data_IF_425878061640
#
_entry.id   IF_425878061640
#
_cell.length_a   1.000
_cell.length_b   1.000
_cell.length_c   1.000
_cell.angle_alpha   90.00
_cell.angle_beta   90.00
_cell.angle_gamma   90.00
#
_symmetry.space_group_name_H-M   'P 1'
#
loop_
_entity.id
_entity.type
_entity.pdbx_description
1 polymer ?
#
# COMPACT_ATOMS: atom_id res chain seq x y z
N UNK A 1 -15.51 -3.54 -21.64
CA UNK A 1 -16.35 -4.48 -20.59
C UNK A 1 -16.89 -3.48 -19.81
N UNK A 2 -18.51 -3.74 -19.56
CA UNK A 2 -19.33 -2.21 -19.30
C UNK A 2 -19.08 -2.22 -17.83
N UNK A 3 -18.56 -1.08 -17.55
CA UNK A 3 -17.89 -0.51 -15.74
C UNK A 3 -19.62 -0.61 -15.02
N UNK A 4 -20.98 -0.47 -15.74
CA UNK A 4 -22.27 -0.82 -15.01
C UNK A 4 -22.42 -2.18 -14.07
N UNK A 5 -22.00 -3.19 -15.09
CA UNK A 5 -21.71 -4.22 -14.98
C UNK A 5 -20.86 -4.99 -13.53
N UNK A 6 -19.84 -4.27 -13.65
CA UNK A 6 -19.18 -4.89 -12.79
C UNK A 6 -19.51 -4.06 -11.09
N UNK A 7 -20.28 -2.60 -11.47
CA UNK A 7 -20.71 -1.93 -10.26
C UNK A 7 -21.92 -2.88 -9.70
N UNK A 8 -22.90 -3.39 -10.76
CA UNK A 8 -24.30 -4.37 -10.45
C UNK A 8 -23.61 -5.25 -9.77
N UNK A 9 -22.33 -5.98 -9.90
CA UNK A 9 -22.12 -7.53 -9.34
C UNK A 9 -21.51 -7.03 -7.91
N UNK A 10 -20.30 -6.23 -7.54
CA UNK A 10 -20.09 -5.72 -6.79
C UNK A 10 -21.24 -5.37 -6.02
N UNK A 11 -22.21 -4.21 -6.30
CA UNK A 11 -23.39 -4.14 -5.47
C UNK A 11 -24.48 -5.44 -5.03
N UNK A 12 -24.11 -6.44 -5.28
CA UNK A 12 -24.80 -7.57 -5.43
C UNK A 12 -24.05 -9.05 -3.97
N UNK A 13 -22.85 -8.14 -4.24
CA UNK A 13 -22.17 -9.13 -2.83
C UNK A 13 -22.14 -8.07 -1.19
N UNK A 14 -22.45 -6.99 -1.87
CA UNK A 14 -22.97 -6.35 -0.20
C UNK A 14 -24.48 -6.04 -0.11
N UNK A 15 -24.75 -6.74 0.93
CA UNK A 15 -26.48 -5.88 1.50
C UNK A 15 -26.27 -4.38 1.89
N UNK A 16 -27.27 -3.84 1.47
CA UNK A 16 -27.38 -2.32 1.83
C UNK A 16 -27.35 -2.32 3.17
N UNK A 17 -27.62 -3.67 3.97
CA UNK A 17 -27.43 -3.96 5.48
C UNK A 17 -25.23 -3.43 5.83
N UNK A 18 -25.14 -4.58 4.98
CA UNK A 18 -23.49 -4.66 5.16
C UNK A 18 -23.13 -3.05 5.12
N UNK A 19 -23.22 -2.50 3.96
CA UNK A 19 -22.92 -0.92 3.69
C UNK A 19 -23.29 0.05 4.87
N UNK A 20 -24.52 -0.25 5.74
CA UNK A 20 -24.56 0.65 6.86
C UNK A 20 -24.02 0.28 8.24
N UNK A 21 -23.45 -1.25 8.03
CA UNK A 21 -22.66 -1.76 9.26
C UNK A 21 -21.56 -1.16 9.42
N UNK A 22 -20.64 -0.18 9.03
CA UNK A 22 -19.39 0.65 9.26
C UNK A 22 -19.43 0.93 10.54
N UNK A 23 -19.02 0.24 11.74
CA UNK A 23 -18.86 0.67 12.87
C UNK A 23 -17.46 1.25 13.00
N UNK A 24 -18.36 2.66 13.39
CA UNK A 24 -16.64 3.22 14.08
C UNK A 24 -15.41 2.35 14.80
N UNK A 25 -14.31 2.54 14.67
CA UNK A 25 -13.23 2.05 15.43
C UNK A 25 -13.41 2.32 17.01
N UNK A 26 -13.02 2.03 17.88
CA UNK A 26 -13.01 2.40 19.08
C UNK A 26 -12.03 3.28 18.91
N UNK A 27 -12.35 3.87 19.84
CA UNK A 27 -10.95 5.43 20.00
C UNK A 27 -9.82 4.46 20.70
N UNK A 28 -9.96 4.06 21.22
CA UNK A 28 -9.03 3.15 22.22
C UNK A 28 -8.15 2.09 21.33
N UNK A 29 -9.02 1.20 20.48
CA UNK A 29 -7.87 0.83 18.91
C UNK A 29 -6.71 1.35 18.40
N UNK A 30 -8.07 2.61 17.80
CA UNK A 30 -7.13 4.06 17.06
C UNK A 30 -5.84 4.26 17.40
N UNK A 31 -6.08 4.58 19.09
CA UNK A 31 -5.02 5.53 20.04
C UNK A 31 -3.54 4.26 20.11
N UNK A 32 -4.36 2.89 20.65
CA UNK A 32 -2.91 2.02 20.71
C UNK A 32 -2.25 1.63 19.70
N UNK A 33 -3.14 1.27 18.07
CA UNK A 33 -2.65 1.09 16.94
C UNK A 33 -1.49 2.02 16.54
N UNK A 34 -2.04 3.32 16.59
CA UNK A 34 -1.41 4.50 16.14
C UNK A 34 0.09 4.69 17.04
N UNK A 35 0.40 4.38 18.22
CA UNK A 35 1.10 4.51 19.18
C UNK A 35 2.22 2.90 19.00
N UNK A 36 1.37 1.88 18.49
CA UNK A 36 2.39 0.48 17.82
C UNK A 36 2.84 0.84 16.53
N UNK A 37 2.22 1.33 15.76
CA UNK A 37 2.54 1.73 14.62
C UNK A 37 3.82 2.96 14.35
N UNK A 38 3.88 3.58 15.40
CA UNK A 38 4.66 4.69 16.01
C UNK A 38 6.01 3.82 16.26
N UNK A 39 5.95 3.30 17.59
CA UNK A 39 7.25 2.48 18.18
C UNK A 39 7.94 1.11 17.15
N UNK A 40 6.75 0.61 16.41
CA UNK A 40 7.31 -0.39 15.30
C UNK A 40 8.31 0.71 14.39
N UNK A 41 7.81 1.49 13.70
CA UNK A 41 8.38 2.21 12.76
C UNK A 41 9.36 2.88 13.65
N UNK A 42 9.71 3.29 14.54
CA UNK A 42 11.04 3.78 15.13
C UNK A 42 12.17 3.10 14.97
N UNK A 43 11.77 1.80 15.51
CA UNK A 43 12.41 0.63 15.79
C UNK A 43 13.20 0.41 14.58
N UNK A 44 11.94 0.34 13.84
CA UNK A 44 12.09 -0.57 12.29
C UNK A 44 13.29 0.45 11.81
N UNK A 45 13.30 1.49 11.43
CA UNK A 45 14.45 2.84 10.79
C UNK A 45 15.65 2.36 11.92
N UNK A 46 15.36 2.21 13.13
CA UNK A 46 16.87 2.04 13.79
C UNK A 46 17.75 1.28 13.78
N UNK A 47 17.10 -0.48 13.70
CA UNK A 47 17.48 -1.56 13.10
C UNK A 47 17.77 -1.97 11.94
N UNK A 48 16.99 -1.06 10.95
CA UNK A 48 17.29 -1.40 9.64
C UNK A 48 18.24 -0.22 9.04
N UNK A 49 18.92 0.78 9.94
CA UNK A 49 19.80 2.43 9.39
C UNK A 49 20.78 1.98 8.95
N UNK A 50 21.97 0.55 9.06
CA UNK A 50 22.64 0.18 8.67
C UNK A 50 22.17 -0.67 7.34
N UNK A 51 21.62 -1.29 6.48
CA UNK A 51 20.69 -1.68 5.50
C UNK A 51 20.42 -0.19 4.45
N UNK A 52 19.48 0.49 5.24
CA UNK A 52 19.22 1.95 4.35
C UNK A 52 20.10 2.44 4.33
N UNK A 53 21.48 2.30 4.97
CA UNK A 53 22.37 3.54 4.32
C UNK A 53 23.29 2.81 3.21
N UNK A 54 23.91 1.83 3.75
CA UNK A 54 24.29 0.47 2.57
C UNK A 54 23.33 0.72 0.86
N UNK A 55 21.92 0.34 0.99
CA UNK A 55 21.40 0.09 -0.12
C UNK A 55 21.67 1.82 -0.65
N UNK A 56 21.46 2.48 -0.36
CA UNK A 56 21.60 4.14 -0.92
C UNK A 56 22.83 4.14 -1.28
N UNK A 57 24.08 4.11 -0.70
CA UNK A 57 25.70 3.76 -1.42
C UNK A 57 25.41 3.34 -2.55
N UNK A 58 24.83 2.05 -2.96
CA UNK A 58 24.59 1.19 -3.86
C UNK A 58 23.87 1.66 -5.25
N UNK A 59 22.23 1.73 -4.44
CA UNK A 59 21.55 3.09 -5.86
C UNK A 59 22.58 4.21 -6.60
N UNK A 60 23.28 4.70 -5.73
CA UNK A 60 23.64 5.99 -6.32
C UNK A 60 25.20 5.74 -6.99
N UNK A 61 25.70 4.78 -6.34
CA UNK A 61 26.83 4.54 -7.19
C UNK A 61 26.55 3.42 -8.36
N UNK A 62 25.19 2.86 -8.68
CA UNK A 62 24.74 2.07 -9.86
C UNK A 62 24.29 3.30 -10.58
N UNK A 63 23.48 4.31 -10.36
CA UNK A 63 22.66 5.19 -11.17
C UNK A 63 23.10 6.46 -11.03
N UNK A 64 22.92 7.63 -11.93
CA UNK A 64 22.42 8.61 -11.50
C UNK A 64 20.98 8.86 -10.86
N UNK A 65 20.94 9.94 -10.22
CA UNK A 65 19.45 10.49 -9.75
C UNK A 65 19.29 10.22 -7.83
N UNK A 66 17.87 10.98 -7.67
CA UNK A 66 17.58 10.43 -6.23
C UNK A 66 17.35 9.26 -5.72
N UNK A 67 17.96 8.73 -4.74
CA UNK A 67 18.13 7.41 -3.50
C UNK A 67 16.19 7.15 -3.70
N UNK A 68 15.61 7.50 -3.16
CA UNK A 68 14.31 7.90 -2.56
C UNK A 68 13.44 7.97 -4.10
N UNK A 69 12.59 7.07 -4.58
CA UNK A 69 11.54 7.64 -5.48
C UNK A 69 10.45 7.36 -4.47
N UNK A 70 9.73 8.69 -5.02
CA UNK A 70 7.97 9.00 -4.60
C UNK A 70 7.30 9.03 -5.55
N UNK A 71 5.98 7.98 -5.22
CA UNK A 71 4.91 8.10 -6.15
C UNK A 71 3.60 8.44 -5.66
N UNK A 72 2.53 9.27 -5.99
CA UNK A 72 1.22 9.94 -5.70
C UNK A 72 0.77 8.25 -5.49
N UNK A 73 -0.34 8.14 -4.22
CA UNK A 73 -1.02 7.10 -4.37
C UNK A 73 -2.13 7.73 -3.69
N UNK A 74 -3.38 7.04 -3.41
CA UNK A 74 -4.64 7.02 -2.66
C UNK A 74 -4.40 6.96 -1.51
N UNK A 75 -4.55 7.48 -0.37
CA UNK A 75 -4.63 7.51 0.96
C UNK A 75 -5.81 7.70 2.04
N UNK A 76 -5.75 7.81 2.84
CA UNK A 76 -7.42 7.62 3.94
C UNK A 76 -7.96 8.71 3.07
N UNK A 77 -9.29 8.64 3.12
CA UNK A 77 -10.34 9.75 2.16
C UNK A 77 -9.95 9.75 0.91
N UNK A 78 -9.37 8.89 0.33
CA UNK A 78 -8.79 8.55 -1.11
C UNK A 78 -7.95 9.77 -1.06
N UNK A 79 -7.43 10.72 -0.30
CA UNK A 79 -6.86 11.79 -0.23
C UNK A 79 -5.31 11.40 -0.66
N UNK A 80 -4.88 11.83 -1.70
CA UNK A 80 -3.28 11.97 -2.16
C UNK A 80 -2.30 11.85 -1.53
N UNK A 81 -1.36 10.92 -1.42
CA UNK A 81 0.00 11.25 -0.33
C UNK A 81 1.17 10.72 -1.41
N UNK A 82 2.09 11.32 -1.36
CA UNK A 82 3.93 10.53 -1.64
C UNK A 82 3.72 9.39 -0.79
N UNK A 83 4.12 8.49 -1.52
CA UNK A 83 4.64 7.46 -1.24
C UNK A 83 6.33 7.03 -1.26
N UNK A 84 7.00 6.54 -0.24
CA UNK A 84 8.44 6.76 -0.58
C UNK A 84 9.41 5.23 -0.59
N UNK A 85 9.85 5.22 -1.47
CA UNK A 85 10.24 3.91 -1.67
C UNK A 85 12.25 4.09 -2.04
N UNK A 86 12.99 2.67 -2.17
CA UNK A 86 14.04 3.08 -2.69
C UNK A 86 13.78 3.32 -4.42
N UNK A 87 14.82 3.85 -5.15
CA UNK A 87 14.88 3.80 -6.18
C UNK A 87 15.23 2.40 -6.19
N UNK A 88 14.55 1.93 -7.53
CA UNK A 88 15.10 0.22 -7.87
C UNK A 88 14.63 0.21 -9.30
N UNK A 89 14.56 1.50 -10.14
CA UNK A 89 14.31 1.19 -11.62
C UNK A 89 15.25 2.44 -12.05
N UNK A 90 15.74 2.91 -13.35
CA UNK A 90 16.13 3.89 -13.97
C UNK A 90 15.21 5.30 -14.19
N UNK A 91 15.72 6.84 -14.08
CA UNK A 91 15.17 7.51 -13.83
C UNK A 91 14.57 7.24 -15.59
N UNK A 92 14.70 7.07 -16.69
CA UNK A 92 13.98 7.52 -17.76
C UNK A 92 12.83 6.87 -17.97
N UNK A 93 12.40 5.47 -16.78
CA UNK A 93 11.32 4.85 -17.07
C UNK A 93 10.24 5.67 -16.59
N UNK A 94 9.00 5.21 -17.90
CA UNK A 94 7.69 5.78 -17.57
C UNK A 94 6.74 5.52 -16.50
N UNK A 95 6.58 6.42 -15.73
CA UNK A 95 5.53 6.45 -14.46
C UNK A 95 3.93 5.42 -14.75
N UNK A 96 4.15 4.34 -15.16
CA UNK A 96 2.86 3.16 -15.44
C UNK A 96 3.02 2.32 -14.35
N UNK A 97 1.32 1.67 -13.52
CA UNK A 97 1.67 0.70 -13.24
C UNK A 97 2.60 -0.35 -13.64
N UNK A 98 3.41 -0.99 -12.67
CA UNK A 98 4.21 -2.22 -12.81
C UNK A 98 3.64 -3.55 -14.16
N UNK A 99 2.41 -3.66 -13.58
CA UNK A 99 1.66 -4.66 -14.49
C UNK A 99 1.27 -4.29 -15.90
N UNK A 100 1.18 -2.97 -16.27
CA UNK A 100 0.70 -2.96 -17.55
C UNK A 100 2.04 -2.24 -18.77
N UNK A 101 3.55 -3.16 -17.37
CA UNK A 101 4.37 -2.34 -18.32
C UNK A 101 5.36 -3.54 -18.74
N UNK A 102 4.91 -4.12 -20.25
CA UNK A 102 5.59 -5.16 -20.82
C UNK A 102 7.04 -5.48 -21.41
N UNK A 103 7.69 -4.23 -20.81
CA UNK A 103 8.77 -4.43 -20.93
C UNK A 103 9.76 -3.73 -19.84
N UNK A 104 9.24 -3.80 -18.23
CA UNK A 104 9.72 -3.31 -16.76
C UNK A 104 10.99 -3.86 -16.56
N UNK A 105 11.52 -5.30 -16.92
CA UNK A 105 12.88 -5.18 -16.42
C UNK A 105 13.96 -4.70 -17.48
N UNK A 106 13.72 -3.82 -18.35
CA UNK A 106 15.32 -3.56 -19.23
C UNK A 106 15.38 -2.31 -18.51
N UNK A 107 14.50 -1.78 -17.64
CA UNK A 107 14.17 -0.12 -16.71
C UNK A 107 14.72 -0.70 -14.96
N UNK A 108 14.70 -1.91 -14.92
CA UNK A 108 14.85 -2.29 -13.42
C UNK A 108 16.97 -2.77 -13.40
N UNK A 109 17.48 -1.92 -12.12
CA UNK A 109 18.34 -1.75 -12.17
C UNK A 109 19.11 -3.22 -11.28
N UNK A 110 20.38 -3.30 -11.39
CA UNK A 110 20.64 -4.93 -11.11
C UNK A 110 20.40 -4.40 -9.34
N UNK A 111 20.88 -3.52 -8.37
CA UNK A 111 20.41 -3.47 -7.33
C UNK A 111 18.60 -3.44 -6.88
N UNK A 112 18.24 -2.52 -8.20
CA UNK A 112 16.64 -2.27 -8.29
C UNK A 112 15.95 -4.32 -8.01
N UNK A 113 16.57 -5.00 -8.73
CA UNK A 113 15.71 -6.49 -9.04
C UNK A 113 16.21 -7.18 -7.67
N UNK A 114 17.28 -6.90 -7.07
CA UNK A 114 17.48 -7.15 -5.13
C UNK A 114 16.79 -6.54 -4.56
N UNK A 115 16.49 -5.53 -4.30
CA UNK A 115 15.63 -4.57 -3.40
C UNK A 115 14.18 -5.22 -3.47
N UNK A 116 13.77 -5.10 -4.78
CA UNK A 116 12.41 -5.61 -4.93
C UNK A 116 12.18 -6.95 -4.80
N UNK A 117 12.22 -7.97 -4.75
CA UNK A 117 12.55 -9.37 -4.56
C UNK A 117 12.80 -9.71 -3.47
N UNK A 118 13.48 -8.91 -2.00
CA UNK A 118 13.29 -8.49 -0.74
C UNK A 118 12.37 -7.80 -0.35
N UNK A 119 12.02 -7.27 -0.78
CA UNK A 119 11.13 -5.88 -0.30
C UNK A 119 11.66 -5.05 0.52
N UNK A 120 13.09 -4.50 0.65
CA UNK A 120 13.99 -3.66 1.07
C UNK A 120 13.56 -2.36 0.42
N UNK A 121 13.60 -2.46 -0.83
CA UNK A 121 12.89 -0.94 -1.60
C UNK A 121 11.60 0.02 -0.74
N UNK A 122 10.47 -0.81 -0.18
CA UNK A 122 9.64 -0.80 0.99
C UNK A 122 9.94 -0.45 2.16
N UNK A 123 11.19 -0.32 2.29
CA UNK A 123 11.91 0.23 4.18
C UNK A 123 11.80 1.68 4.08
N UNK A 124 11.49 2.56 3.32
CA UNK A 124 11.23 4.18 3.17
C UNK A 124 9.65 4.14 3.60
N UNK A 125 8.59 3.20 3.60
CA UNK A 125 7.69 3.59 3.84
C UNK A 125 7.31 3.94 5.19
N UNK A 126 8.01 3.22 6.16
CA UNK A 126 8.05 3.56 7.62
C UNK A 126 8.15 4.98 7.84
N UNK A 127 8.98 5.70 7.10
CA UNK A 127 8.34 7.42 7.21
C UNK A 127 7.15 7.68 6.94
N UNK A 128 6.67 7.32 5.96
CA UNK A 128 5.16 7.38 5.77
C UNK A 128 3.95 6.94 6.70
N UNK A 129 4.52 6.19 7.79
CA UNK A 129 4.07 5.76 8.71
C UNK A 129 4.08 6.79 9.67
N UNK A 130 5.55 7.15 10.05
CA UNK A 130 5.69 8.17 10.94
C UNK A 130 4.99 9.57 10.98
N UNK A 131 4.68 9.81 9.31
CA UNK A 131 4.01 10.75 9.26
C UNK A 131 2.19 11.05 9.32
N UNK A 132 1.85 9.94 9.43
CA UNK A 132 0.58 9.46 9.73
C UNK A 132 -0.57 9.23 8.53
N UNK A 133 0.55 9.07 6.78
CA UNK A 133 -0.08 8.94 5.84
C UNK A 133 -0.60 7.40 5.79
N UNK A 134 0.28 6.36 6.64
CA UNK A 134 0.29 4.81 6.44
C UNK A 134 0.15 4.28 7.74
N UNK A 135 -0.26 2.98 7.80
CA UNK A 135 0.02 2.75 8.90
C UNK A 135 0.79 0.84 8.63
N UNK A 136 0.98 0.38 9.33
CA UNK A 136 1.70 -1.26 9.25
C UNK A 136 0.87 -1.80 8.23
N UNK A 137 -0.18 -2.10 9.09
CA UNK A 137 -1.00 -2.82 8.64
C UNK A 137 -2.38 -2.26 8.25
N UNK A 138 -2.82 -2.23 6.95
CA UNK A 138 -3.69 -1.96 6.03
C UNK A 138 -3.74 -2.13 4.69
N UNK A 139 -5.07 -1.54 4.24
CA UNK A 139 -5.21 -1.99 2.57
C UNK A 139 -4.25 -1.37 1.53
N UNK A 140 -3.68 -2.22 0.95
CA UNK A 140 -2.45 -1.81 -0.25
C UNK A 140 -2.62 -0.09 -0.61
N UNK A 141 -1.80 0.69 -0.91
CA UNK A 141 -2.32 2.01 -1.61
C UNK A 141 -2.22 1.92 -2.89
N UNK A 142 -2.83 2.46 -3.39
CA UNK A 142 -2.65 2.20 -5.02
C UNK A 142 -2.19 3.63 -6.03
N UNK A 143 -2.00 3.82 -7.21
CA UNK A 143 -1.87 4.69 -7.46
C UNK A 143 -3.13 5.50 -7.85
N UNK A 144 -3.36 6.42 -8.16
CA UNK A 144 -3.98 7.26 -8.51
C UNK A 144 -5.03 6.79 -9.69
N UNK A 145 -4.69 6.16 -11.27
CA UNK A 145 -4.74 6.06 -12.19
C UNK A 145 -5.52 4.61 -12.01
N UNK A 146 -5.73 3.94 -10.50
CA UNK A 146 -6.84 3.04 -10.64
C UNK A 146 -8.02 3.19 -10.05
N UNK A 147 -8.19 3.87 -11.18
CA UNK A 147 -10.08 4.78 -10.33
C UNK A 147 -11.19 3.50 -10.03
N UNK A 148 -11.48 2.94 -11.05
CA UNK A 148 -12.07 1.60 -10.89
C UNK A 148 -12.01 0.94 -9.01
N UNK A 149 -10.64 0.76 -8.50
CA UNK A 149 -10.33 0.26 -7.32
C UNK A 149 -10.64 1.29 -6.13
N UNK A 150 -10.22 2.54 -6.49
CA UNK A 150 -10.63 3.66 -5.74
C UNK A 150 -11.84 3.66 -5.34
N UNK A 151 -12.97 3.70 -6.53
CA UNK A 151 -14.68 3.90 -6.39
C UNK A 151 -15.23 2.64 -5.52
N UNK A 152 -14.08 1.52 -5.82
CA UNK A 152 -15.23 0.26 -5.40
C UNK A 152 -14.48 0.21 -3.83
N UNK A 153 -13.19 0.68 -3.61
CA UNK A 153 -12.89 0.66 -2.05
C UNK A 153 -13.76 1.74 -1.07
N UNK A 154 -13.88 3.08 -1.72
CA UNK A 154 -14.77 4.30 -1.43
C UNK A 154 -16.72 3.25 -1.51
N UNK A 155 -16.84 2.47 -2.32
CA UNK A 155 -18.12 1.85 -1.95
C UNK A 155 -18.24 1.13 -1.10
N UNK A 156 -17.15 0.47 -0.50
CA UNK A 156 -17.30 -0.03 0.84
C UNK A 156 -16.49 0.07 2.30
N UNK A 157 -16.49 1.92 2.35
CA UNK A 157 -15.80 2.96 3.03
C UNK A 157 -14.65 1.74 3.60
N UNK A 158 -13.87 1.13 2.85
CA UNK A 158 -12.63 0.48 2.84
C UNK A 158 -11.33 2.09 3.29
N UNK A 159 -11.85 3.43 2.31
CA UNK A 159 -11.23 4.08 2.38
C UNK A 159 -10.80 5.17 3.28
N UNK A 160 -11.97 4.82 4.09
CA UNK A 160 -11.46 5.46 6.15
C UNK A 160 -10.69 4.70 6.65
N UNK A 161 -10.06 4.26 6.32
CA UNK A 161 -8.87 3.54 7.03
C UNK A 161 -7.85 3.79 6.56
N UNK A 162 -6.45 4.44 7.09
CA UNK A 162 -5.13 4.21 6.81
C UNK A 162 -4.55 3.16 5.65
N UNK A 163 -4.02 3.59 4.89
CA UNK A 163 -3.49 2.25 3.76
C UNK A 163 -2.21 1.69 4.50
N UNK A 164 -1.95 0.32 4.16
CA UNK A 164 -0.81 -0.23 5.12
C UNK A 164 0.79 -0.53 4.23
N UNK A 165 1.68 -0.91 4.54
CA UNK A 165 2.96 -1.63 4.53
C UNK A 165 2.45 -2.80 3.88
N UNK A 166 1.75 -3.79 4.81
CA UNK A 166 1.39 -4.97 4.86
C UNK A 166 -0.35 -4.85 5.25
N UNK A 167 -0.97 -5.77 4.80
CA UNK A 167 -2.27 -6.20 5.11
C UNK A 167 -3.38 -7.25 4.76
N UNK A 168 -4.36 -7.57 4.87
CA UNK A 168 -5.24 -9.30 4.78
C UNK A 168 -4.97 -9.33 3.34
N UNK A 169 -5.41 -8.56 2.34
CA UNK A 169 -5.57 -8.80 0.44
C UNK A 169 -3.71 -9.24 -0.08
N UNK A 170 -2.81 -8.66 0.58
CA UNK A 170 -1.36 -8.72 0.42
C UNK A 170 -1.01 -10.58 0.89
N UNK A 171 -1.29 -10.85 2.02
CA UNK A 171 -1.15 -11.80 2.43
C UNK A 171 -2.00 -13.23 1.68
N UNK A 172 -2.98 -12.59 1.24
CA UNK A 172 -4.06 -13.79 0.78
C UNK A 172 -4.35 -13.65 -0.68
N UNK A 173 -3.31 -13.15 -1.32
CA UNK A 173 -3.32 -13.22 -2.74
C UNK A 173 -1.98 -12.20 -3.02
N UNK A 174 -2.10 -11.04 -2.87
CA UNK A 174 -1.04 -9.90 -3.47
C UNK A 174 -1.41 -9.69 -4.85
N UNK A 175 -0.69 -9.21 -5.31
CA UNK A 175 -0.72 -9.06 -6.80
C UNK A 175 -1.22 -9.94 -7.71
N UNK A 176 -1.16 -10.73 -7.76
CA UNK A 176 -2.52 -12.36 -8.74
C UNK A 176 -3.80 -12.36 -8.46
N UNK A 177 -4.80 -11.88 -7.58
CA UNK A 177 -5.44 -11.99 -7.21
C UNK A 177 -6.61 -10.48 -8.10
N UNK A 178 -7.75 -10.24 -8.50
CA UNK A 178 -8.80 -9.51 -9.16
C UNK A 178 -8.92 -7.99 -8.23
N UNK A 179 -9.61 -6.73 -8.70
CA UNK A 179 -9.84 -5.73 -8.13
C UNK A 179 -10.92 -5.88 -6.78
N UNK A 180 -12.08 -6.96 -7.21
CA UNK A 180 -13.13 -7.43 -6.66
C UNK A 180 -12.37 -8.26 -5.15
N UNK A 181 -11.74 -8.91 -5.62
CA UNK A 181 -11.32 -10.13 -4.66
C UNK A 181 -10.13 -9.43 -3.76
N UNK A 182 -9.15 -8.23 -3.93
CA UNK A 182 -8.67 -7.15 -3.15
C UNK A 182 -9.18 -6.73 -2.51
N UNK A 183 -10.77 -5.94 -2.68
CA UNK A 183 -12.00 -5.39 -2.27
C UNK A 183 -12.75 -6.08 -0.88
N UNK A 184 -13.29 -7.51 -1.36
CA UNK A 184 -13.17 -8.20 -0.67
C UNK A 184 -12.42 -8.48 0.78
N UNK A 185 -11.24 -8.96 0.61
CA UNK A 185 -10.04 -8.88 1.39
C UNK A 185 -10.00 -7.80 2.35
N UNK A 186 -10.05 -6.72 1.24
CA UNK A 186 -9.77 -5.41 2.35
C UNK A 186 -10.87 -4.93 3.15
N UNK A 187 -12.27 -5.47 2.65
CA UNK A 187 -13.35 -5.21 3.46
C UNK A 187 -13.74 -6.14 4.82
N UNK A 188 -12.52 -7.59 4.43
CA UNK A 188 -12.65 -8.20 5.35
C UNK A 188 -12.28 -7.81 6.96
N UNK A 189 -10.76 -7.48 6.33
CA UNK A 189 -9.85 -6.82 7.32
C UNK A 189 -10.61 -5.47 7.80
N UNK A 190 -11.48 -4.50 7.33
CA UNK A 190 -12.25 -3.60 7.90
C UNK A 190 -13.55 -3.84 8.98
N UNK A 191 -14.24 -4.86 8.77
CA UNK A 191 -15.25 -5.30 9.61
C UNK A 191 -14.44 -6.63 10.91
N UNK A 192 -13.51 -7.09 10.68
CA UNK A 192 -12.36 -7.77 11.43
C UNK A 192 -11.37 -7.41 11.77
N UNK A 193 -10.90 -5.66 11.80
CA UNK A 193 -9.54 -5.20 12.28
C UNK A 193 -9.94 -5.28 13.63
N UNK A 194 -8.46 -5.99 14.33
CA UNK A 194 -8.26 -5.96 15.98
C UNK A 194 -6.72 -6.31 16.00
N UNK A 195 -6.25 -6.03 17.26
CA UNK A 195 -4.62 -6.06 17.72
C UNK A 195 -4.18 -7.89 17.56
N UNK A 196 -5.60 -8.95 17.23
CA UNK A 196 -5.13 -10.36 16.68
C UNK A 196 -4.88 -10.63 15.23
N UNK A 197 -5.72 -9.61 14.62
CA UNK A 197 -5.95 -9.55 13.00
C UNK A 197 -4.73 -8.62 12.21
N UNK A 198 -4.34 -7.76 13.25
CA UNK A 198 -3.03 -6.96 12.74
C UNK A 198 -1.68 -7.87 13.25
N UNK A 199 -1.62 -8.62 13.93
CA UNK A 199 -0.58 -10.13 14.40
C UNK A 199 -0.75 -10.90 13.52
#
# INVERSE_FOLDING_TARGET
>A
MDNKLIYNKAASLATASDRESYKEMNFIYKFIKRVLDIVCSILGIIVLSPILVIVSILIKLESKGPIIFKQLRAGKGSKPFYIYKFRSMKIETPNIATNDFTDSHVYITRIGKIIRKTSIDEIPQLFNILKGDMSIVGPRPVILEEVDLIELRKSYNIDKILPGITGWAQINGRDNIGNEEKVKYDYEYLMNKSFTMDL
#
